data_IF_583468075074
#
_entry.id   IF_583468075074
#
_cell.length_a   1.000
_cell.length_b   1.000
_cell.length_c   1.000
_cell.angle_alpha   90.00
_cell.angle_beta   90.00
_cell.angle_gamma   90.00
#
_symmetry.space_group_name_H-M   'P 1'
#
loop_
_entity.id
_entity.type
_entity.pdbx_description
1 polymer ?
#
# COMPACT_ATOMS: atom_id res chain seq x y z
N UNK A 1 -3.65 7.29 -15.32
CA UNK A 1 -2.33 6.25 -15.23
C UNK A 1 -2.42 5.21 -15.36
N UNK A 2 -1.21 4.38 -15.76
CA UNK A 2 -1.16 2.55 -16.40
C UNK A 2 -1.10 2.06 -15.26
N UNK A 3 -2.02 1.16 -14.96
CA UNK A 3 -1.69 0.29 -13.62
C UNK A 3 -0.91 -1.35 -14.06
N UNK A 4 0.03 -1.84 -13.63
CA UNK A 4 0.34 -3.06 -13.53
C UNK A 4 0.57 -3.95 -12.51
N UNK A 5 -0.29 -5.03 -12.62
CA UNK A 5 -0.79 -5.95 -11.20
C UNK A 5 0.10 -6.38 -10.82
N UNK A 6 0.39 -6.63 -9.71
CA UNK A 6 1.35 -7.06 -9.04
C UNK A 6 0.96 -8.19 -8.26
N UNK A 7 -0.20 -8.06 -7.51
CA UNK A 7 -0.60 -9.18 -6.72
C UNK A 7 -1.54 -8.85 -6.14
N UNK A 8 -2.70 -9.78 -5.41
CA UNK A 8 -4.07 -9.40 -5.02
C UNK A 8 -4.08 -11.06 -3.56
N UNK A 9 -4.46 -10.17 -2.22
CA UNK A 9 -4.65 -11.81 -1.22
C UNK A 9 -6.18 -11.22 -1.75
N UNK A 10 -6.88 -12.95 -1.10
CA UNK A 10 -8.25 -13.42 -0.66
C UNK A 10 -8.43 -13.80 0.60
N UNK A 11 -9.20 -12.85 1.29
CA UNK A 11 -9.17 -13.02 2.38
C UNK A 11 -10.61 -12.30 2.74
N UNK A 12 -11.65 -12.70 4.15
CA UNK A 12 -13.08 -12.46 4.07
C UNK A 12 -14.05 -11.55 2.83
N UNK A 13 -14.02 -12.28 2.65
CA UNK A 13 -14.79 -11.90 0.87
C UNK A 13 -14.00 -10.61 0.26
N UNK A 14 -13.31 -9.91 0.66
CA UNK A 14 -12.86 -8.97 -0.19
C UNK A 14 -11.43 -9.41 -0.63
N UNK A 15 -10.66 -8.46 -1.83
CA UNK A 15 -9.72 -9.07 -2.53
C UNK A 15 -8.97 -7.70 -2.89
N UNK A 16 -7.96 -7.64 -1.76
CA UNK A 16 -6.41 -6.16 -1.52
C UNK A 16 -6.16 -6.73 -2.68
N UNK A 17 -5.51 -5.46 -3.41
CA UNK A 17 -4.86 -5.77 -4.72
C UNK A 17 -3.99 -4.50 -4.62
N UNK A 18 -2.68 -4.99 -5.16
CA UNK A 18 -1.52 -4.16 -5.27
C UNK A 18 -0.96 -3.86 -6.70
N UNK A 19 -1.25 -2.79 -7.32
CA UNK A 19 -0.60 -2.20 -8.46
C UNK A 19 0.29 -1.44 -8.52
N UNK A 20 1.56 -1.38 -9.75
CA UNK A 20 2.29 -0.52 -10.04
C UNK A 20 1.94 0.02 -10.89
N UNK A 21 2.09 1.67 -10.95
CA UNK A 21 1.77 2.41 -11.54
C UNK A 21 3.08 2.94 -12.15
N UNK A 22 3.18 3.55 -13.63
CA UNK A 22 3.96 4.13 -14.80
C UNK A 22 4.67 5.40 -14.14
N UNK A 23 4.44 5.85 -12.57
CA UNK A 23 4.72 7.05 -12.12
C UNK A 23 5.44 6.92 -11.12
N UNK A 24 6.15 5.75 -10.83
CA UNK A 24 6.99 5.69 -9.96
C UNK A 24 5.79 5.66 -8.48
N UNK A 25 4.75 4.97 -8.17
CA UNK A 25 3.83 4.86 -7.33
C UNK A 25 3.06 3.48 -7.16
N UNK A 26 2.63 3.31 -5.99
CA UNK A 26 2.01 1.81 -5.88
C UNK A 26 0.25 2.31 -6.19
N UNK A 27 -0.41 2.04 -6.39
CA UNK A 27 -1.67 2.05 -6.34
C UNK A 27 -2.33 0.75 -5.54
N UNK A 28 -2.98 1.09 -4.44
CA UNK A 28 -3.27 -0.23 -3.46
C UNK A 28 -4.48 0.04 -3.09
N UNK A 29 -5.61 -1.28 -3.53
CA UNK A 29 -6.89 -1.40 -3.36
C UNK A 29 -6.96 -2.53 -2.00
N UNK A 30 -7.84 -2.04 -0.92
CA UNK A 30 -7.78 -2.93 0.32
C UNK A 30 -9.15 -2.32 0.99
N UNK A 31 -9.50 -2.92 2.16
CA UNK A 31 -10.94 -2.44 3.20
C UNK A 31 -10.63 -1.04 3.19
N UNK A 32 -11.79 -0.47 3.52
CA UNK A 32 -12.73 1.17 3.85
C UNK A 32 -11.99 1.03 5.18
N UNK A 33 -11.22 1.88 5.66
CA UNK A 33 -11.05 2.21 7.12
C UNK A 33 -12.34 3.53 7.55
N UNK A 34 -13.27 3.23 8.44
CA UNK A 34 -14.08 4.05 8.52
C UNK A 34 -14.26 5.41 8.82
N UNK A 35 -14.67 6.26 7.75
CA UNK A 35 -14.99 7.84 7.84
C UNK A 35 -13.19 8.53 7.62
N UNK A 36 -12.41 7.80 6.57
CA UNK A 36 -11.25 7.84 6.01
C UNK A 36 -11.37 7.30 4.39
N UNK A 37 -10.85 8.32 3.43
CA UNK A 37 -10.93 7.94 1.91
C UNK A 37 -9.18 7.83 2.06
N UNK A 38 -8.48 8.33 2.59
CA UNK A 38 -6.89 8.39 2.62
C UNK A 38 -5.43 7.31 3.03
N UNK A 39 -6.99 6.11 3.24
CA UNK A 39 -6.48 5.13 4.01
C UNK A 39 -6.89 4.04 3.54
N UNK A 40 -6.09 2.68 3.62
CA UNK A 40 -6.89 1.23 2.95
C UNK A 40 -6.33 0.47 4.52
N UNK A 41 -7.19 -0.48 4.71
CA UNK A 41 -6.68 -1.80 5.44
C UNK A 41 -6.31 -2.78 4.52
N UNK A 42 -4.76 -3.52 4.82
CA UNK A 42 -4.35 -4.15 4.06
C UNK A 42 -3.95 -5.57 4.97
N UNK A 43 -4.26 -6.97 3.84
CA UNK A 43 -3.32 -7.89 4.88
C UNK A 43 -1.77 -7.87 5.01
N UNK A 44 -0.91 -7.90 5.77
CA UNK A 44 0.35 -8.00 5.37
C UNK A 44 1.43 -8.45 4.49
N UNK A 45 0.39 -9.93 3.81
CA UNK A 45 0.76 -10.61 2.79
C UNK A 45 0.97 -9.73 1.60
N UNK A 46 -0.11 -8.72 1.39
CA UNK A 46 0.17 -7.75 0.36
C UNK A 46 1.11 -7.29 0.15
N UNK A 47 2.05 -6.97 0.99
CA UNK A 47 3.12 -6.13 1.00
C UNK A 47 4.71 -7.35 0.11
N UNK A 48 4.24 -8.44 0.50
CA UNK A 48 5.32 -9.64 -0.38
C UNK A 48 5.02 -8.83 -1.62
N UNK A 49 4.45 -8.67 -2.43
CA UNK A 49 4.14 -7.87 -3.64
C UNK A 49 4.61 -6.85 -4.51
N UNK A 50 5.55 -6.20 -3.54
CA UNK A 50 5.80 -5.12 -3.84
C UNK A 50 7.01 -5.32 -4.39
N UNK A 51 7.74 -4.56 -5.62
CA UNK A 51 8.45 -4.94 -6.46
C UNK A 51 9.76 -4.77 -5.54
N UNK A 52 11.24 -5.96 -5.69
CA UNK A 52 11.96 -6.03 -5.15
C UNK A 52 12.97 -4.98 -4.78
N UNK A 53 13.33 -4.62 -3.51
CA UNK A 53 14.15 -3.73 -3.16
C UNK A 53 13.61 -2.31 -3.06
N UNK A 54 12.00 -2.54 -3.06
CA UNK A 54 11.25 -1.28 -3.02
C UNK A 54 10.14 -1.44 -1.60
N UNK A 55 9.81 -0.05 -1.23
CA UNK A 55 8.31 0.05 0.46
C UNK A 55 7.45 0.99 -0.43
N UNK A 56 6.50 1.08 0.17
CA UNK A 56 5.22 1.62 0.46
C UNK A 56 5.52 3.14 1.01
N UNK A 57 5.37 3.86 -0.02
CA UNK A 57 5.83 5.37 0.70
C UNK A 57 4.97 6.30 1.79
N UNK A 58 3.81 6.06 2.40
CA UNK A 58 2.88 6.35 3.27
C UNK A 58 2.75 5.79 4.92
N UNK A 59 2.20 6.19 5.55
CA UNK A 59 2.52 5.78 7.09
C UNK A 59 1.76 3.99 6.81
N UNK A 60 2.30 3.56 7.69
CA UNK A 60 2.42 1.88 7.98
C UNK A 60 1.38 2.00 9.37
N UNK A 61 0.15 1.65 10.00
CA UNK A 61 -0.07 1.32 11.55
C UNK A 61 -0.55 0.23 11.20
N UNK A 62 0.22 -1.09 11.59
CA UNK A 62 -0.30 -2.59 12.38
C UNK A 62 -1.46 -1.95 13.33
N UNK A 63 -2.50 -3.17 12.71
CA UNK A 63 -3.70 -3.18 13.59
C UNK A 63 -3.45 -3.97 14.75
N UNK A 64 -2.50 -4.97 14.69
CA UNK A 64 -2.54 -6.17 15.97
C UNK A 64 -3.18 -7.47 15.29
N UNK A 65 -3.57 -7.50 14.34
CA UNK A 65 -4.36 -8.64 13.70
C UNK A 65 -3.97 -9.44 12.49
N UNK A 66 -2.95 -8.76 12.19
CA UNK A 66 -2.00 -9.08 10.73
C UNK A 66 -2.47 -8.35 9.70
N UNK A 67 -2.76 -7.52 9.97
CA UNK A 67 -3.99 -6.46 8.82
C UNK A 67 -2.53 -5.36 9.11
N UNK A 68 -2.58 -4.07 7.84
CA UNK A 68 -1.96 -2.72 8.18
C UNK A 68 -3.16 -1.94 7.51
N UNK A 69 -3.14 -1.11 8.64
CA UNK A 69 -3.73 0.64 7.55
C UNK A 69 -2.62 1.36 7.12
N UNK A 70 -2.81 1.31 6.01
CA UNK A 70 -1.77 2.20 5.07
C UNK A 70 -2.97 3.62 4.75
N UNK A 71 -1.61 4.75 4.73
CA UNK A 71 -2.11 5.85 4.44
C UNK A 71 -1.25 6.40 2.98
N UNK A 72 -2.23 7.04 2.18
CA UNK A 72 -2.38 7.42 0.72
C UNK A 72 -3.03 8.58 0.54
N UNK A 73 -2.59 9.32 -0.95
CA UNK A 73 -3.78 9.33 -1.63
C UNK A 73 -4.51 9.10 -2.14
N UNK A 74 -6.13 9.45 -2.10
CA UNK A 74 -7.08 9.23 -2.72
C UNK A 74 -7.13 8.97 -3.76
N UNK A 75 -7.62 7.75 -5.03
CA UNK A 75 -7.34 7.52 -6.22
C UNK A 75 -8.56 8.30 -6.79
N UNK A 76 -8.51 9.11 -7.59
CA UNK A 76 -9.75 9.47 -8.04
C UNK A 76 -9.70 9.48 -9.95
N UNK A 77 -8.96 9.06 -10.07
CA UNK A 77 -8.64 8.86 -11.73
C UNK A 77 -9.31 7.65 -12.16
N UNK A 78 -10.79 8.35 -12.82
CA UNK A 78 -11.54 7.22 -13.34
C UNK A 78 -11.28 6.08 -14.54
N UNK A 79 -10.39 6.31 -14.84
CA UNK A 79 -9.60 5.31 -16.12
C UNK A 79 -9.12 3.61 -15.04
N UNK A 80 -8.78 4.45 -13.78
CA UNK A 80 -8.06 3.54 -12.95
C UNK A 80 -9.55 2.63 -11.95
N UNK A 81 -9.92 3.71 -11.34
CA UNK A 81 -11.30 3.03 -11.22
C UNK A 81 -12.39 2.26 -12.01
N UNK A 82 -12.26 2.40 -13.03
CA UNK A 82 -13.14 1.38 -14.05
C UNK A 82 -12.25 -0.18 -14.49
N UNK A 83 -10.73 0.01 -13.91
CA UNK A 83 -9.95 -1.13 -14.20
C UNK A 83 -10.09 -1.96 -12.88
N UNK A 84 -9.92 -1.63 -11.50
CA UNK A 84 -10.62 -2.17 -10.54
C UNK A 84 -11.75 -2.49 -10.33
N UNK A 85 -12.48 -3.39 -10.28
CA UNK A 85 -13.61 -3.75 -9.77
C UNK A 85 -13.93 -3.66 -7.89
N UNK A 86 -13.95 -2.96 -8.19
CA UNK A 86 -14.01 -2.37 -5.91
C UNK A 86 -15.78 -2.61 -6.07
N UNK A 87 -15.76 -3.60 -4.91
CA UNK A 87 -16.63 -3.68 -3.58
C UNK A 87 -17.00 -2.24 -3.27
N UNK A 88 -18.17 -2.03 -2.59
CA UNK A 88 -18.22 -0.95 -1.99
C UNK A 88 -17.99 -0.85 -0.36
N UNK A 89 -17.38 -2.12 -0.09
CA UNK A 89 -16.34 -1.98 1.51
C UNK A 89 -14.78 -1.50 1.35
N UNK A 90 -14.47 -1.52 -0.26
CA UNK A 90 -13.34 -1.26 -0.40
C UNK A 90 -13.02 0.18 -1.15
N UNK A 91 -11.79 0.96 -0.93
CA UNK A 91 -10.97 1.55 -1.43
C UNK A 91 -9.32 1.41 -1.68
N UNK A 92 -9.16 2.73 -2.82
CA UNK A 92 -7.50 2.78 -3.27
C UNK A 92 -7.35 3.75 -3.02
N UNK A 93 -5.94 3.44 -2.42
CA UNK A 93 -4.58 5.28 -2.24
C UNK A 93 -3.77 4.87 -3.25
N UNK A 94 -2.99 5.73 -3.91
CA UNK A 94 -2.06 6.07 -4.29
C UNK A 94 -0.81 6.14 -3.06
N UNK A 95 -0.02 5.40 -3.30
CA UNK A 95 1.48 5.98 -2.31
C UNK A 95 2.56 6.18 -3.40
N UNK A 96 3.42 6.29 -2.58
CA UNK A 96 5.01 6.96 -3.27
C UNK A 96 5.54 5.51 -3.60
N UNK A 97 6.79 4.97 -4.45
CA UNK A 97 7.38 3.69 -4.28
C UNK A 97 8.56 4.83 -4.23
N UNK A 98 9.06 4.10 -2.89
CA UNK A 98 10.37 3.78 -2.27
C UNK A 98 11.37 3.47 -2.51
N UNK A 99 12.79 3.31 -2.40
CA UNK A 99 13.44 2.38 -2.39
C UNK A 99 13.44 1.43 -0.63
N UNK A 100 13.56 0.45 -0.72
CA UNK A 100 13.30 -0.09 0.82
C UNK A 100 15.10 0.36 1.70
N UNK A 101 14.31 -0.06 2.77
CA UNK A 101 16.35 0.45 3.37
C UNK A 101 17.26 -0.23 3.35
N UNK A 102 18.06 -0.22 2.68
CA UNK A 102 19.71 -0.82 2.78
C UNK A 102 19.57 -0.98 3.98
N UNK A 103 19.80 -1.96 5.04
CA UNK A 103 20.63 -2.57 5.79
C UNK A 103 21.75 -2.05 5.81
N UNK A 104 22.48 -0.88 6.46
CA UNK A 104 23.93 -0.42 6.12
C UNK A 104 23.64 1.41 5.76
N UNK A 105 22.79 1.65 7.46
CA UNK A 105 23.54 3.18 7.70
C UNK A 105 23.01 3.34 8.77
N UNK A 106 23.44 2.29 9.97
CA UNK A 106 23.19 3.14 11.21
C UNK A 106 24.42 3.63 12.07
N UNK A 107 24.30 4.78 12.10
CA UNK A 107 25.38 5.52 12.36
C UNK A 107 25.07 5.63 14.22
N UNK A 108 25.34 4.26 15.10
CA UNK A 108 25.68 4.39 16.19
C UNK A 108 26.73 5.70 16.93
N UNK A 109 26.07 6.86 17.31
CA UNK A 109 26.79 8.10 17.52
C UNK A 109 26.54 7.65 19.22
N UNK A 110 27.82 6.73 19.72
CA UNK A 110 27.91 6.37 20.90
C UNK A 110 28.66 7.40 21.48
N UNK A 111 27.64 8.21 21.87
CA UNK A 111 28.27 9.66 23.32
C UNK A 111 28.97 8.87 24.27
N UNK A 112 30.19 8.22 23.92
CA UNK A 112 31.04 8.53 25.40
C UNK A 112 30.74 9.70 26.40
N UNK A 113 30.60 9.10 27.60
CA UNK A 113 30.67 9.99 28.74
C UNK A 113 31.46 8.64 30.10
#
# INVERSE_FOLDING_TARGET
>A
MRLTFLGKETQGGGSPTLFATDRQSYVVQGWKVSERTDCVEIPQRLLGHLEPGTCVGGSLRDTGRGSFVLSGQPVTDHQVLKQIAMPDHETCVEVTKKPAPTEGSGTVAATAG
#
